data_IF_676967038825
#
_entry.id   IF_676967038825
#
_cell.length_a   1.000
_cell.length_b   1.000
_cell.length_c   1.000
_cell.angle_alpha   90.00
_cell.angle_beta   90.00
_cell.angle_gamma   90.00
#
_symmetry.space_group_name_H-M   'P 1'
#
loop_
_entity.id
_entity.type
_entity.pdbx_description
1 polymer ?
#
# COMPACT_ATOMS: atom_id res chain seq x y z
N UNK A 1 3.08 14.07 15.90
CA UNK A 1 4.04 13.62 14.72
C UNK A 1 4.70 12.38 14.55
N UNK A 2 4.88 11.93 15.64
CA UNK A 2 5.54 10.52 15.05
C UNK A 2 4.95 9.38 14.89
N UNK A 3 3.58 9.53 14.42
CA UNK A 3 2.97 8.55 14.11
C UNK A 3 2.74 8.96 12.52
N UNK A 4 2.72 10.33 12.12
CA UNK A 4 2.78 10.33 10.52
C UNK A 4 3.97 10.18 9.66
N UNK A 5 4.76 10.19 10.81
CA UNK A 5 6.39 10.35 9.97
C UNK A 5 6.92 8.62 10.35
N UNK A 6 5.98 7.56 10.90
CA UNK A 6 6.10 6.02 10.93
C UNK A 6 5.21 6.03 9.23
N UNK A 7 4.02 6.42 9.43
CA UNK A 7 3.32 6.54 8.10
C UNK A 7 3.98 6.84 6.76
N UNK A 8 4.30 8.14 6.66
CA UNK A 8 5.43 8.53 5.69
C UNK A 8 6.48 7.55 5.48
N UNK A 9 7.37 6.86 6.48
CA UNK A 9 8.76 6.51 6.15
C UNK A 9 7.70 4.91 5.16
N UNK A 10 6.67 4.23 6.13
CA UNK A 10 6.41 2.96 5.68
C UNK A 10 5.72 3.70 4.41
N UNK A 11 5.09 4.24 4.06
CA UNK A 11 4.92 4.42 2.37
C UNK A 11 5.94 4.38 1.52
N UNK A 12 7.01 5.32 1.87
CA UNK A 12 8.41 5.54 1.26
C UNK A 12 8.53 3.95 1.26
N UNK A 13 8.75 3.16 1.91
CA UNK A 13 9.63 1.85 1.86
C UNK A 13 8.22 0.82 1.12
N UNK A 14 7.39 1.12 0.83
CA UNK A 14 6.51 0.50 -0.20
C UNK A 14 6.40 0.80 -1.53
N UNK A 15 7.01 2.34 -1.47
CA UNK A 15 7.13 2.64 -2.76
C UNK A 15 8.54 1.95 -3.64
N UNK A 16 9.79 2.50 -2.45
CA UNK A 16 10.91 1.49 -2.84
C UNK A 16 11.04 0.06 -2.78
N UNK A 17 10.48 -0.56 -2.40
CA UNK A 17 9.86 -1.95 -2.89
C UNK A 17 9.63 -2.18 -4.17
N UNK A 18 8.48 -1.51 -4.14
CA UNK A 18 7.81 -1.60 -5.64
C UNK A 18 8.20 -1.45 -6.59
N UNK A 19 9.29 -0.39 -6.75
CA UNK A 19 10.20 -0.39 -7.63
C UNK A 19 11.77 -1.56 -7.63
N UNK A 20 12.18 -1.59 -6.47
CA UNK A 20 12.83 -3.16 -6.41
C UNK A 20 12.50 -3.85 -7.41
N UNK A 21 11.66 -4.39 -6.94
CA UNK A 21 10.64 -5.79 -7.28
C UNK A 21 10.49 -5.47 -8.71
N UNK A 22 9.83 -4.45 -9.23
CA UNK A 22 9.72 -4.20 -10.49
C UNK A 22 10.93 -4.25 -11.48
N UNK A 23 12.41 -3.58 -10.90
CA UNK A 23 13.84 -4.28 -11.57
C UNK A 23 13.82 -5.81 -11.61
N UNK A 24 13.55 -6.72 -10.70
CA UNK A 24 13.89 -7.69 -10.40
C UNK A 24 13.24 -8.45 -11.43
N UNK A 25 11.91 -7.99 -11.59
CA UNK A 25 11.52 -8.69 -12.63
C UNK A 25 11.46 -8.25 -14.16
N UNK A 26 11.70 -7.21 -14.17
CA UNK A 26 12.25 -6.40 -15.75
C UNK A 26 13.19 -7.01 -16.19
N UNK A 27 14.69 -7.95 -15.34
CA UNK A 27 15.65 -8.32 -15.34
C UNK A 27 15.59 -9.72 -14.97
N UNK A 28 14.33 -10.27 -15.13
CA UNK A 28 13.73 -12.05 -14.96
C UNK A 28 14.75 -12.55 -13.92
N UNK A 29 15.05 -12.17 -12.99
CA UNK A 29 16.28 -12.33 -11.87
C UNK A 29 15.45 -13.39 -11.01
N UNK A 30 15.97 -14.21 -10.35
CA UNK A 30 15.84 -15.11 -8.78
C UNK A 30 14.20 -15.40 -9.29
N UNK A 31 13.10 -15.23 -8.15
CA UNK A 31 12.12 -15.86 -8.22
C UNK A 31 11.10 -15.82 -9.70
N UNK A 32 11.93 -14.68 -10.61
CA UNK A 32 11.16 -14.24 -12.13
C UNK A 32 12.04 -14.98 -13.12
N UNK A 33 12.45 -15.55 -12.83
CA UNK A 33 12.82 -16.44 -14.44
C UNK A 33 12.58 -16.50 -15.28
N UNK A 34 11.06 -17.35 -14.98
CA UNK A 34 9.66 -17.69 -15.49
C UNK A 34 8.39 -17.43 -15.19
N UNK A 35 7.75 -16.72 -16.21
CA UNK A 35 6.20 -16.12 -16.09
C UNK A 35 5.33 -17.28 -15.59
N UNK A 36 4.61 -17.41 -14.58
CA UNK A 36 3.51 -18.71 -14.58
C UNK A 36 2.17 -18.83 -15.54
N UNK A 37 2.57 -20.10 -15.90
CA UNK A 37 2.00 -20.39 -17.58
C UNK A 37 0.22 -20.86 -17.29
N UNK A 38 0.27 -21.12 -15.51
CA UNK A 38 -1.29 -20.54 -15.00
C UNK A 38 -1.70 -19.74 -15.23
N UNK A 39 -1.24 -18.19 -15.24
CA UNK A 39 -1.41 -17.15 -15.00
C UNK A 39 -2.15 -16.69 -16.74
N UNK A 40 -1.94 -17.10 -17.38
CA UNK A 40 -1.51 -16.26 -18.74
C UNK A 40 -3.22 -16.51 -19.20
N UNK A 41 -3.99 -15.72 -19.92
CA UNK A 41 -5.65 -15.98 -19.87
C UNK A 41 -6.43 -16.01 -18.65
N UNK A 42 -5.66 -16.05 -17.72
CA UNK A 42 -6.49 -15.89 -16.56
C UNK A 42 -6.33 -14.26 -15.47
N UNK A 43 -4.89 -14.41 -15.25
CA UNK A 43 -4.44 -12.52 -15.38
C UNK A 43 -4.64 -11.96 -15.98
N UNK A 44 -4.62 -10.56 -16.17
CA UNK A 44 -4.34 -9.37 -17.16
C UNK A 44 -3.01 -9.46 -17.54
N UNK A 45 -1.81 -10.27 -16.75
CA UNK A 45 -0.74 -9.60 -16.98
C UNK A 45 0.01 -11.40 -17.94
N UNK A 46 0.47 -11.31 -19.16
CA UNK A 46 1.05 -12.09 -19.80
C UNK A 46 2.45 -12.51 -19.52
N UNK A 47 3.28 -11.42 -18.78
CA UNK A 47 4.31 -11.49 -18.65
C UNK A 47 4.79 -10.57 -17.23
N UNK A 48 6.04 -11.25 -16.90
CA UNK A 48 6.63 -9.71 -15.98
C UNK A 48 6.94 -8.08 -16.13
N UNK A 49 7.31 -8.49 -17.04
CA UNK A 49 7.10 -6.69 -17.44
C UNK A 49 5.90 -5.83 -17.31
N UNK A 50 5.26 -6.19 -18.17
CA UNK A 50 3.77 -5.48 -17.99
C UNK A 50 2.74 -5.64 -16.19
N UNK A 51 3.13 -6.44 -15.00
CA UNK A 51 2.84 -6.82 -14.14
C UNK A 51 3.78 -5.87 -13.78
N UNK A 52 5.05 -5.73 -13.32
CA UNK A 52 6.37 -5.04 -12.99
C UNK A 52 5.65 -3.23 -13.17
N UNK A 53 5.43 -3.00 -14.57
CA UNK A 53 5.11 -1.25 -14.79
C UNK A 53 3.94 -1.24 -14.06
N UNK A 54 2.63 -2.04 -13.87
CA UNK A 54 1.47 -1.99 -13.00
C UNK A 54 2.05 -1.75 -11.68
N UNK A 55 2.56 -2.58 -11.47
CA UNK A 55 2.92 -2.51 -9.76
C UNK A 55 3.73 -0.93 -8.97
N UNK A 56 4.55 -0.59 -10.28
CA UNK A 56 5.88 0.93 -10.32
C UNK A 56 4.80 1.46 -10.01
N UNK A 57 3.73 2.26 -11.04
CA UNK A 57 2.89 2.99 -11.39
C UNK A 57 2.08 3.04 -10.34
N UNK A 58 1.19 1.70 -9.74
CA UNK A 58 0.16 1.76 -8.79
C UNK A 58 1.02 2.85 -7.38
N UNK A 59 1.91 1.03 -7.58
CA UNK A 59 2.22 0.89 -5.93
C UNK A 59 3.31 1.93 -5.81
N UNK A 60 4.39 1.77 -6.61
CA UNK A 60 5.81 2.63 -6.53
C UNK A 60 5.23 4.01 -6.65
N UNK A 61 4.89 4.66 -7.55
CA UNK A 61 4.30 6.29 -7.44
C UNK A 61 2.98 6.74 -6.88
N UNK A 62 2.52 5.99 -6.65
CA UNK A 62 1.41 6.42 -5.82
C UNK A 62 1.39 6.14 -4.02
N UNK A 63 2.19 5.12 -3.63
CA UNK A 63 2.86 4.82 -2.15
C UNK A 63 4.08 6.49 -1.86
N UNK A 64 4.86 6.98 -3.39
CA UNK A 64 5.80 8.00 -3.75
C UNK A 64 5.01 9.43 -3.30
N UNK A 65 4.27 9.28 -4.20
CA UNK A 65 3.31 10.43 -3.99
C UNK A 65 2.30 10.72 -2.41
N UNK A 66 2.38 9.93 -2.21
CA UNK A 66 1.65 9.48 -0.75
C UNK A 66 2.39 9.93 0.49
N UNK A 67 3.57 9.48 0.26
CA UNK A 67 5.26 9.95 1.26
C UNK A 67 5.30 11.09 1.47
N UNK A 68 5.66 11.76 -0.15
CA UNK A 68 5.86 12.92 -0.42
C UNK A 68 4.95 14.54 -0.17
N UNK A 69 3.90 13.68 -0.64
CA UNK A 69 2.56 14.40 0.17
C UNK A 69 2.38 14.98 1.99
N UNK A 70 2.86 13.75 2.58
CA UNK A 70 2.86 13.40 3.81
C UNK A 70 4.18 14.68 4.92
N UNK A 71 5.06 14.94 4.37
CA UNK A 71 6.58 15.03 4.21
C UNK A 71 6.24 16.36 4.18
N UNK A 72 5.63 17.21 3.19
CA UNK A 72 5.73 18.25 2.40
C UNK A 72 4.19 18.96 3.41
N UNK A 73 3.02 18.34 3.54
CA UNK A 73 1.63 18.41 3.73
C UNK A 73 1.24 18.16 5.33
N UNK A 74 2.02 18.93 6.02
CA UNK A 74 1.17 18.70 7.69
C UNK A 74 -0.04 18.91 7.83
N UNK A 75 -1.31 17.90 6.74
CA UNK A 75 -2.50 17.81 7.60
C UNK A 75 -2.89 16.55 7.92
N UNK A 76 -3.95 15.99 8.08
CA UNK A 76 -4.28 14.32 8.20
C UNK A 76 -5.29 13.68 7.30
N UNK A 77 -4.94 14.36 6.34
CA UNK A 77 -5.59 13.63 5.19
C UNK A 77 -4.82 12.42 4.52
N UNK A 78 -3.38 12.41 5.23
CA UNK A 78 -2.12 10.89 5.22
C UNK A 78 -2.42 10.23 5.53
N UNK A 79 -3.74 9.99 6.58
CA UNK A 79 -3.97 8.50 7.13
C UNK A 79 -5.27 8.48 6.32
N UNK A 80 -6.37 9.20 5.75
CA UNK A 80 -7.13 8.41 4.55
C UNK A 80 -6.22 7.97 3.12
N UNK A 81 -5.26 8.80 3.11
CA UNK A 81 -4.36 8.26 1.68
C UNK A 81 -4.11 7.24 1.81
N UNK A 82 -3.09 7.01 3.06
CA UNK A 82 -2.41 5.47 3.30
C UNK A 82 -3.41 4.82 3.36
N UNK A 83 -4.82 4.59 4.06
CA UNK A 83 -5.75 3.56 3.98
C UNK A 83 -6.18 3.00 3.12
N UNK A 84 -6.28 3.97 2.06
CA UNK A 84 -6.91 3.85 0.78
C UNK A 84 -5.68 3.36 -0.21
N UNK A 85 -4.56 3.52 -0.09
CA UNK A 85 -3.40 2.97 -0.82
C UNK A 85 -3.68 1.73 -0.48
N UNK A 86 -3.57 1.19 0.75
CA UNK A 86 -3.35 -0.21 1.97
C UNK A 86 -4.82 -0.88 1.52
N UNK A 87 -5.77 -0.30 0.88
CA UNK A 87 -7.11 -1.37 0.64
C UNK A 87 -6.92 -1.88 -0.69
N UNK A 88 -6.26 -0.58 -2.08
CA UNK A 88 -6.24 -1.02 -3.64
C UNK A 88 -5.21 -2.36 -3.38
N UNK A 89 -4.29 -2.35 -2.28
CA UNK A 89 -2.71 -3.20 -2.12
C UNK A 89 -3.44 -4.52 -1.57
N UNK A 90 -4.44 -4.57 -0.79
CA UNK A 90 -4.59 -5.54 -0.28
C UNK A 90 -5.56 -6.49 -0.93
N UNK A 91 -6.58 -5.85 -2.18
CA UNK A 91 -7.52 -5.84 -3.14
C UNK A 91 -6.70 -6.79 -4.29
N UNK A 92 -5.61 -5.66 -4.29
CA UNK A 92 -4.95 -6.40 -5.64
C UNK A 92 -3.61 -7.95 -5.18
N UNK A 93 -3.70 -8.17 -3.57
CA UNK A 93 -3.34 -9.46 -3.60
C UNK A 93 -4.62 -10.36 -3.44
N UNK A 94 -5.19 -9.95 -2.74
CA UNK A 94 -6.65 -11.21 -2.42
C UNK A 94 -7.38 -11.58 -3.90
N UNK A 95 -7.63 -10.57 -4.87
CA UNK A 95 -8.35 -11.07 -5.52
C UNK A 95 -7.66 -11.99 -6.61
N UNK A 96 -6.46 -11.83 -7.25
CA UNK A 96 -5.62 -12.73 -8.09
C UNK A 96 -5.60 -14.22 -7.14
N UNK A 97 -5.50 -13.97 -5.74
CA UNK A 97 -5.49 -15.58 -5.13
C UNK A 97 -6.74 -16.17 -4.80
N UNK A 98 -7.83 -15.35 -4.90
CA UNK A 98 -9.32 -16.00 -5.74
C UNK A 98 -9.62 -16.37 -6.53
N UNK A 99 -8.75 -15.83 -8.21
CA UNK A 99 -8.92 -16.35 -9.20
C UNK A 99 -8.25 -17.41 -9.95
N UNK A 100 -7.01 -17.76 -9.07
CA UNK A 100 -6.14 -18.55 -9.49
C UNK A 100 -5.86 -19.77 -8.48
N UNK A 101 -7.11 -19.63 -7.47
CA UNK A 101 -7.69 -20.40 -6.37
C UNK A 101 -6.37 -21.22 -5.64
N UNK A 102 -4.86 -20.38 -5.78
CA UNK A 102 -3.76 -20.59 -5.09
C UNK A 102 -2.98 -19.61 -4.57
N UNK A 103 -2.04 -20.13 -3.18
CA UNK A 103 -1.62 -18.99 -2.01
C UNK A 103 -0.44 -18.83 -2.50
N UNK A 104 0.39 -17.88 -3.75
CA UNK A 104 1.76 -17.80 -3.61
C UNK A 104 2.43 -17.32 -2.55
N UNK A 105 3.57 -17.90 -2.20
CA UNK A 105 4.75 -17.07 -1.07
C UNK A 105 4.71 -15.64 -1.28
N UNK A 106 4.88 -14.90 -2.37
CA UNK A 106 4.96 -13.85 -2.70
C UNK A 106 3.94 -12.86 -2.36
N UNK A 107 2.34 -13.56 -2.36
CA UNK A 107 1.43 -12.94 -2.38
C UNK A 107 1.31 -12.89 -1.03
N UNK A 108 1.32 -13.34 -0.43
CA UNK A 108 1.65 -13.61 1.45
C UNK A 108 2.09 -12.58 2.14
N UNK A 109 3.14 -12.55 1.40
CA UNK A 109 3.74 -11.27 2.04
C UNK A 109 3.51 -9.72 1.50
N UNK A 110 2.95 -9.65 0.21
CA UNK A 110 1.94 -8.40 0.03
C UNK A 110 0.57 -8.69 0.76
N UNK A 111 0.25 -9.39 1.23
CA UNK A 111 -1.02 -9.22 1.95
C UNK A 111 -0.70 -8.67 3.37
N UNK A 112 0.36 -9.11 4.24
CA UNK A 112 0.93 -8.48 5.21
C UNK A 112 1.10 -7.24 5.07
N UNK A 113 1.86 -7.20 3.98
CA UNK A 113 2.39 -5.41 4.03
C UNK A 113 1.04 -4.42 3.58
N UNK A 114 0.11 -5.17 2.87
CA UNK A 114 -1.13 -4.57 2.77
C UNK A 114 -1.95 -3.94 3.69
N UNK A 115 -1.93 -5.37 5.08
CA UNK A 115 -2.48 -5.21 6.28
C UNK A 115 -1.94 -4.15 7.13
N UNK A 116 -1.25 -3.97 6.82
CA UNK A 116 -0.08 -3.20 8.01
C UNK A 116 -0.06 -2.12 7.63
N UNK A 117 -0.33 -1.76 6.48
CA UNK A 117 -0.87 -0.62 5.66
C UNK A 117 -2.35 0.40 6.16
N UNK A 118 -3.26 -1.07 5.96
CA UNK A 118 -4.56 -0.19 6.67
C UNK A 118 -4.57 0.14 8.04
N UNK A 119 -4.47 -1.39 8.53
CA UNK A 119 -3.99 -0.58 9.84
C UNK A 119 -3.02 0.63 10.86
N UNK A 120 -1.77 0.96 9.93
CA UNK A 120 -1.55 2.03 10.18
C UNK A 120 -2.76 3.48 9.84
N UNK A 121 -2.82 3.18 8.82
CA UNK A 121 -4.12 4.12 8.32
C UNK A 121 -5.51 4.63 8.91
N UNK A 122 -5.75 3.16 9.51
CA UNK A 122 -6.74 3.30 10.56
C UNK A 122 -7.16 3.61 11.89
N UNK A 123 -5.46 3.15 12.38
CA UNK A 123 -5.17 3.77 13.53
C UNK A 123 -5.24 5.32 13.83
N UNK A 124 -4.29 5.85 12.32
CA UNK A 124 -3.88 7.54 12.35
C UNK A 124 -5.41 7.82 12.28
N UNK A 125 -6.40 7.63 11.47
CA UNK A 125 -7.73 8.03 11.51
C UNK A 125 -8.68 8.11 12.56
N UNK A 126 -8.89 6.82 13.23
CA UNK A 126 -9.23 7.30 14.33
C UNK A 126 -9.08 7.83 15.66
N UNK A 127 -7.25 8.14 16.04
CA UNK A 127 -6.92 8.90 16.67
C UNK A 127 -7.12 10.33 16.58
N UNK A 128 -6.69 10.59 15.35
CA UNK A 128 -7.93 12.39 14.85
C UNK A 128 -8.88 12.16 15.17
N UNK A 129 -9.98 11.65 14.73
CA UNK A 129 -11.62 11.87 15.00
C UNK A 129 -11.57 11.87 16.58
N UNK A 130 -10.40 10.79 17.49
CA UNK A 130 -11.01 10.87 18.89
C UNK A 130 -10.70 11.89 19.38
N UNK A 131 -9.61 12.76 19.10
CA UNK A 131 -9.04 14.42 19.45
C UNK A 131 -9.94 15.15 18.97
N UNK A 132 -10.22 15.17 18.01
CA UNK A 132 -11.64 16.02 17.92
C UNK A 132 -12.78 16.02 18.60
N UNK A 133 -12.94 15.10 18.67
CA UNK A 133 -14.27 14.76 20.00
C UNK A 133 -13.96 15.42 21.14
N UNK A 134 -12.82 14.97 21.32
CA UNK A 134 -12.18 15.22 23.08
C UNK A 134 -12.40 17.22 22.79
N UNK A 135 -11.79 17.86 21.94
CA UNK A 135 -11.48 19.09 22.36
C UNK A 135 -12.83 20.03 21.59
N UNK A 136 -13.95 19.12 21.18
CA UNK A 136 -15.00 19.86 21.05
C UNK A 136 -15.49 19.42 22.11
N UNK A 137 -15.62 18.68 22.82
CA UNK A 137 -16.19 18.33 24.03
C UNK A 137 -15.69 19.35 25.07
N UNK A 138 -14.71 19.34 25.24
CA UNK A 138 -14.16 20.52 26.09
C UNK A 138 -14.83 21.99 26.04
N UNK A 139 -15.04 22.48 25.10
CA UNK A 139 -15.03 23.64 24.41
C UNK A 139 -16.81 23.77 24.86
N UNK A 140 -17.74 22.88 24.87
CA UNK A 140 -18.72 23.21 24.92
C UNK A 140 -19.28 23.17 26.47
N UNK A 141 -18.07 22.84 27.80
CA UNK A 141 -18.26 22.69 28.57
C UNK A 141 -17.28 23.87 29.64
N UNK A 142 -17.42 24.63 28.47
CA UNK A 142 -16.45 25.84 29.14
C UNK A 142 -17.22 27.21 28.56
N UNK A 143 -18.62 27.02 28.43
CA UNK A 143 -19.71 28.15 28.50
C UNK A 143 -20.98 27.97 29.36
#
# INVERSE_FOLDING_TARGET
MLLKNILNAYNLLLSLGAFYLAVLMFLERGVFHTFPQEWIGVMPFNNWSSLALFGVIVFGIGNGIASTYGFIKKDNKIFTITFTMGALFFLCTVIPTIILGEWYLPTSAFFVLSLIQILLGLFGFLNFCLVWLLKNRNKKNSI
#
